data_IF_047396990057
#
_entry.id   IF_047396990057
#
_cell.length_a   1.000
_cell.length_b   1.000
_cell.length_c   1.000
_cell.angle_alpha   90.00
_cell.angle_beta   90.00
_cell.angle_gamma   90.00
#
_symmetry.space_group_name_H-M   'P 1'
#
loop_
_entity.id
_entity.type
_entity.pdbx_description
1 polymer ?
#
# COMPACT_ATOMS: atom_id res chain seq x y z
N UNK A 1 -15.71 8.70 -4.73
CA UNK A 1 -14.82 7.85 -4.07
C UNK A 1 -15.48 6.70 -3.37
N UNK A 2 -15.00 5.42 -3.21
CA UNK A 2 -15.28 4.20 -2.48
C UNK A 2 -14.67 4.35 -0.77
N UNK A 3 -15.09 4.36 0.10
CA UNK A 3 -14.50 3.93 1.40
C UNK A 3 -14.71 2.28 2.03
N UNK A 4 -13.25 2.15 2.93
CA UNK A 4 -13.50 1.31 3.24
C UNK A 4 -13.02 0.82 4.73
N UNK A 5 -13.85 0.15 5.81
CA UNK A 5 -12.82 0.10 6.99
C UNK A 5 -11.41 0.00 7.14
N UNK A 6 -11.04 1.21 8.15
CA UNK A 6 -9.50 0.62 8.43
C UNK A 6 -9.30 0.17 9.56
N UNK A 7 -8.63 -1.03 9.37
CA UNK A 7 -8.59 -1.93 10.81
C UNK A 7 -9.75 -1.89 11.45
N UNK A 8 -9.17 -2.60 12.37
CA UNK A 8 -10.49 -2.98 13.41
C UNK A 8 -10.94 -1.74 14.38
N UNK A 9 -11.15 -1.22 13.19
CA UNK A 9 -11.87 0.51 13.85
C UNK A 9 -12.93 1.13 13.13
N UNK A 10 -13.75 1.92 13.45
CA UNK A 10 -14.92 2.53 13.11
C UNK A 10 -14.71 3.39 11.96
N UNK A 11 -13.31 3.66 11.78
CA UNK A 11 -12.61 4.88 10.89
C UNK A 11 -13.30 3.97 9.21
N UNK A 12 -13.20 5.30 8.32
CA UNK A 12 -13.46 4.98 6.69
C UNK A 12 -12.41 6.01 6.32
N UNK A 13 -11.71 4.99 5.71
CA UNK A 13 -10.68 5.18 4.41
C UNK A 13 -11.18 5.67 3.31
N UNK A 14 -10.20 5.78 2.31
CA UNK A 14 -11.07 5.95 0.69
C UNK A 14 -9.96 4.81 0.46
N UNK A 15 -10.51 4.07 -0.24
CA UNK A 15 -10.06 2.83 -0.97
C UNK A 15 -9.08 3.22 -2.21
N UNK A 16 -8.65 3.97 -2.11
CA UNK A 16 -7.10 4.95 -2.95
C UNK A 16 -6.66 5.40 -2.74
N UNK A 17 -5.38 5.56 -2.10
CA UNK A 17 -4.19 5.88 -1.60
C UNK A 17 -3.07 6.65 -2.44
N UNK A 18 -2.98 7.32 -2.37
CA UNK A 18 -1.49 8.61 -2.99
C UNK A 18 -0.37 7.89 -2.19
N UNK A 19 0.73 7.19 -2.87
CA UNK A 19 1.79 7.04 -2.68
C UNK A 19 2.99 7.98 -3.25
N UNK A 20 3.80 8.16 -2.35
CA UNK A 20 4.81 9.20 -2.13
C UNK A 20 6.21 9.28 -2.71
N UNK A 21 6.94 7.35 -3.19
CA UNK A 21 7.62 7.13 -2.89
C UNK A 21 8.40 8.14 -4.61
N UNK A 22 7.67 8.55 -5.21
CA UNK A 22 8.45 8.71 -7.16
C UNK A 22 8.71 10.22 -6.94
N UNK A 23 8.29 10.87 -5.75
CA UNK A 23 8.49 12.72 -5.85
C UNK A 23 9.74 13.02 -6.00
N UNK A 24 10.44 12.36 -5.60
CA UNK A 24 12.12 12.84 -5.28
C UNK A 24 12.60 13.84 -6.08
N UNK A 25 12.60 13.32 -7.29
CA UNK A 25 13.12 14.68 -8.30
C UNK A 25 12.04 15.52 -9.01
N UNK A 26 10.62 14.92 -8.40
CA UNK A 26 9.52 16.25 -8.63
C UNK A 26 9.67 17.90 -8.66
N UNK A 27 9.59 18.46 -8.76
CA UNK A 27 9.53 20.23 -9.02
C UNK A 27 8.21 20.67 -7.45
N UNK A 28 8.36 21.58 -6.53
CA UNK A 28 7.38 21.66 -5.87
C UNK A 28 5.87 22.63 -6.56
N UNK A 29 5.69 22.44 -7.58
CA UNK A 29 4.50 22.96 -8.63
C UNK A 29 4.33 21.40 -8.96
N UNK A 30 4.31 20.34 -9.55
CA UNK A 30 4.36 19.05 -9.72
C UNK A 30 3.71 18.67 -8.83
N UNK A 31 4.55 19.05 -7.61
CA UNK A 31 3.97 17.86 -5.94
C UNK A 31 2.20 18.60 -5.53
N UNK A 32 2.39 20.12 -5.59
CA UNK A 32 1.12 20.60 -5.48
C UNK A 32 0.06 20.24 -6.60
N UNK A 33 0.03 19.93 -7.53
CA UNK A 33 -0.46 19.52 -8.58
C UNK A 33 -0.84 18.40 -8.50
N UNK A 34 -0.25 17.13 -8.10
CA UNK A 34 -0.16 16.05 -7.81
C UNK A 34 -1.10 15.86 -6.53
N UNK A 35 -0.71 16.32 -5.25
CA UNK A 35 -1.58 16.69 -4.34
C UNK A 35 -3.11 17.35 -4.54
N UNK A 36 -3.37 18.33 -5.05
CA UNK A 36 -4.46 19.44 -5.46
C UNK A 36 -5.27 17.88 -6.29
N UNK A 37 -4.76 17.28 -7.53
CA UNK A 37 -5.55 16.23 -8.29
C UNK A 37 -6.13 15.16 -7.20
N UNK A 38 -4.99 15.03 -6.59
CA UNK A 38 -5.20 13.62 -5.40
C UNK A 38 -6.88 13.93 -4.48
N UNK A 39 -6.61 15.16 -4.03
CA UNK A 39 -7.47 16.00 -3.04
C UNK A 39 -8.91 16.12 -3.93
N UNK A 40 -8.75 16.32 -4.99
CA UNK A 40 -10.56 16.88 -6.05
C UNK A 40 -10.46 15.19 -6.39
N UNK A 41 -9.76 14.22 -6.69
CA UNK A 41 -10.86 12.82 -6.77
C UNK A 41 -11.26 11.98 -5.56
N UNK A 42 -11.13 12.68 -4.40
CA UNK A 42 -11.48 12.41 -2.83
C UNK A 42 -10.59 11.50 -2.60
N UNK A 43 -8.80 11.10 -2.74
CA UNK A 43 -7.67 10.96 -2.42
C UNK A 43 -7.81 11.94 -1.28
N UNK A 44 -7.62 11.53 0.33
CA UNK A 44 -7.56 12.17 1.43
C UNK A 44 -6.21 11.26 2.26
N UNK A 45 -5.87 10.25 2.22
CA UNK A 45 -4.82 9.23 2.16
C UNK A 45 -3.62 9.44 1.34
N UNK A 46 -2.28 9.58 2.03
CA UNK A 46 -0.90 9.78 1.41
C UNK A 46 0.39 8.55 2.25
N UNK A 47 0.71 8.00 1.37
CA UNK A 47 1.59 7.04 1.56
C UNK A 47 3.06 6.83 1.33
N UNK A 48 3.35 7.07 2.38
CA UNK A 48 5.17 7.97 2.47
C UNK A 48 6.16 6.41 3.04
N UNK A 49 7.72 6.61 3.58
CA UNK A 49 8.62 5.64 4.07
C UNK A 49 9.80 6.20 4.11
N UNK A 50 10.31 6.28 5.39
CA UNK A 50 11.94 7.42 5.34
C UNK A 50 12.97 6.69 4.83
N UNK A 51 12.51 5.63 4.19
CA UNK A 51 13.23 5.34 3.05
C UNK A 51 13.25 5.63 1.60
N UNK A 52 11.96 6.29 1.28
CA UNK A 52 11.76 6.95 -0.40
C UNK A 52 12.80 8.57 -0.71
N UNK A 53 13.13 8.05 -1.83
CA UNK A 53 14.33 9.04 -2.27
C UNK A 53 15.73 8.49 -1.85
N UNK A 54 16.12 7.94 -1.12
CA UNK A 54 17.27 7.05 -0.73
C UNK A 54 18.07 7.13 -1.80
N UNK A 55 17.57 6.96 -3.08
CA UNK A 55 18.54 6.47 -4.64
C UNK A 55 18.48 7.33 -5.47
N UNK A 56 17.73 8.38 -4.70
CA UNK A 56 17.56 9.51 -6.07
C UNK A 56 19.58 10.04 -5.70
N UNK A 57 19.88 10.92 -6.64
CA UNK A 57 20.82 11.57 -6.86
C UNK A 57 20.71 12.76 -6.42
N UNK A 58 21.83 13.05 -5.02
CA UNK A 58 21.76 13.79 -3.55
C UNK A 58 21.00 13.30 -2.52
N UNK A 59 20.27 12.31 -3.02
CA UNK A 59 18.79 12.11 -2.27
C UNK A 59 19.79 11.14 -0.50
N UNK A 60 18.28 10.60 0.20
CA UNK A 60 18.78 10.50 1.44
C UNK A 60 17.12 9.73 1.89
N UNK A 61 17.41 9.04 3.20
CA UNK A 61 16.42 8.93 4.20
C UNK A 61 15.61 10.56 4.34
N UNK A 62 14.27 9.73 4.82
CA UNK A 62 13.21 10.84 4.57
C UNK A 62 13.19 12.30 3.70
N UNK A 63 13.84 12.10 2.27
CA UNK A 63 14.24 13.12 1.39
C UNK A 63 12.47 12.81 0.74
N UNK A 64 11.62 12.15 0.46
CA UNK A 64 9.79 11.99 -0.03
C UNK A 64 9.49 13.45 0.78
N UNK A 65 9.56 12.60 2.06
CA UNK A 65 8.87 13.29 2.89
C UNK A 65 8.73 14.85 3.38
N UNK A 66 10.44 15.15 3.35
CA UNK A 66 10.87 16.44 3.40
C UNK A 66 10.01 16.88 1.99
N UNK A 67 10.30 16.80 0.64
CA UNK A 67 10.20 17.08 -0.19
C UNK A 67 8.09 17.75 -0.07
N UNK A 68 7.46 16.54 0.24
CA UNK A 68 6.13 16.56 0.58
C UNK A 68 6.11 17.71 1.41
N UNK A 69 7.03 18.31 2.28
CA UNK A 69 6.27 19.18 3.72
C UNK A 69 6.50 20.38 2.93
N UNK A 70 8.04 20.85 2.49
CA UNK A 70 8.19 21.76 1.36
C UNK A 70 7.17 22.07 0.50
N UNK A 71 6.89 21.83 -0.07
CA UNK A 71 6.07 21.89 -1.34
C UNK A 71 5.00 22.26 -0.75
N UNK A 72 4.28 21.46 0.03
CA UNK A 72 2.89 21.76 0.23
C UNK A 72 2.66 22.96 1.30
N UNK A 73 3.29 22.92 2.27
CA UNK A 73 3.49 23.64 3.64
C UNK A 73 2.15 23.86 4.29
N UNK A 74 1.45 22.62 4.18
CA UNK A 74 0.06 22.56 5.03
C UNK A 74 -0.17 23.54 6.33
N UNK A 75 -1.24 24.27 6.66
CA UNK A 75 -1.68 24.82 7.82
C UNK A 75 -2.06 23.33 8.43
N UNK A 76 -2.15 23.58 10.27
CA UNK A 76 -3.00 22.63 11.21
C UNK A 76 -4.18 22.33 10.64
N UNK A 77 -5.37 23.39 10.11
CA UNK A 77 -6.17 22.89 9.48
C UNK A 77 -6.30 21.99 8.10
N UNK A 78 -5.91 21.73 7.27
CA UNK A 78 -5.05 21.20 5.92
C UNK A 78 -4.54 19.89 6.70
N UNK A 79 -3.53 20.14 7.20
CA UNK A 79 -3.37 18.95 8.07
C UNK A 79 -4.54 18.02 8.55
N UNK A 80 -5.18 18.27 9.58
CA UNK A 80 -6.37 17.37 9.80
C UNK A 80 -7.26 16.93 8.95
N UNK A 81 -7.23 16.96 7.89
CA UNK A 81 -8.14 16.82 6.58
C UNK A 81 -7.33 15.69 5.79
N UNK A 82 -6.54 14.91 6.21
CA UNK A 82 -5.72 14.38 5.51
C UNK A 82 -4.85 12.90 6.38
N UNK A 83 -5.15 12.18 5.92
CA UNK A 83 -4.45 10.49 6.83
C UNK A 83 -2.60 10.55 6.21
N UNK A 84 -1.71 10.84 6.86
CA UNK A 84 -0.11 10.58 6.78
C UNK A 84 0.15 9.31 7.36
N UNK A 85 0.08 8.46 6.53
CA UNK A 85 1.37 6.88 6.53
C UNK A 85 2.52 7.07 6.31
N UNK A 86 3.24 6.62 6.84
CA UNK A 86 5.11 6.01 6.46
C UNK A 86 5.16 5.25 7.32
N UNK A 87 6.59 4.40 7.47
CA UNK A 87 7.17 3.40 7.05
C UNK A 87 8.47 3.29 7.46
N UNK A 88 8.45 2.24 8.54
CA UNK A 88 10.16 2.30 9.24
C UNK A 88 10.37 1.10 9.38
N UNK A 89 11.92 0.42 9.36
CA UNK A 89 12.68 -0.56 9.95
C UNK A 89 13.38 -1.39 8.58
N UNK A 90 13.63 -0.23 7.58
CA UNK A 90 14.66 -0.20 6.34
C UNK A 90 15.60 0.54 6.82
N UNK A 91 17.13 -0.26 7.30
CA UNK A 91 18.02 0.32 7.18
C UNK A 91 19.16 0.27 5.62
N UNK A 92 19.54 1.18 5.46
CA UNK A 92 19.96 1.31 4.04
C UNK A 92 21.72 1.03 4.28
N UNK A 93 22.27 1.35 4.97
CA UNK A 93 23.95 1.67 5.42
C UNK A 93 24.65 1.21 6.86
N UNK A 94 24.83 -0.21 6.47
CA UNK A 94 24.90 -1.61 5.72
C UNK A 94 23.07 -2.09 5.70
N UNK A 95 22.97 -1.82 4.22
CA UNK A 95 21.66 -2.70 3.88
C UNK A 95 21.35 -3.93 5.08
N UNK A 96 19.84 -3.74 5.30
CA UNK A 96 19.46 -4.94 6.52
C UNK A 96 18.08 -4.05 6.75
N UNK A 97 17.50 -4.65 8.12
CA UNK A 97 16.48 -4.21 9.23
C UNK A 97 16.65 -4.21 10.08
N UNK A 98 15.95 -2.84 10.83
CA UNK A 98 16.01 -3.13 12.34
C UNK A 98 14.87 -2.46 13.01
N UNK A 99 14.48 -3.32 13.65
CA UNK A 99 12.90 -3.56 14.37
C UNK A 99 13.06 -3.36 16.20
N UNK A 100 13.97 -2.60 16.41
CA UNK A 100 14.63 -2.32 17.57
C UNK A 100 13.57 -1.04 18.57
N UNK A 101 13.62 -0.89 19.29
CA UNK A 101 12.83 0.22 20.27
C UNK A 101 13.26 1.32 19.61
N UNK A 102 14.90 1.67 19.95
CA UNK A 102 15.48 3.18 19.42
C UNK A 102 15.44 3.32 17.85
N UNK A 103 15.49 2.81 17.02
CA UNK A 103 15.47 2.28 15.73
C UNK A 103 13.78 3.02 15.31
N UNK A 104 13.14 2.40 16.07
CA UNK A 104 11.51 2.78 15.33
C UNK A 104 11.15 4.20 16.13
N UNK A 105 11.56 4.77 17.24
CA UNK A 105 11.43 5.69 17.62
C UNK A 105 11.83 6.66 17.29
N UNK A 106 13.34 6.51 17.03
CA UNK A 106 14.40 7.84 16.44
C UNK A 106 13.80 7.87 14.61
N UNK A 107 13.17 6.82 13.83
CA UNK A 107 13.09 6.86 12.66
C UNK A 107 11.93 7.65 12.21
N UNK A 108 10.93 7.21 13.12
CA UNK A 108 9.28 7.72 13.18
C UNK A 108 9.41 9.15 13.86
N UNK A 109 10.41 9.90 15.00
CA UNK A 109 10.40 11.10 15.03
C UNK A 109 11.10 11.83 13.89
N UNK A 110 12.04 11.43 12.95
CA UNK A 110 13.04 11.93 12.07
C UNK A 110 11.46 12.06 10.86
N UNK A 111 11.22 11.10 10.66
CA UNK A 111 9.82 11.42 9.84
C UNK A 111 8.78 12.39 9.84
N UNK A 112 8.24 12.58 11.41
CA UNK A 112 7.51 13.91 12.00
C UNK A 112 8.24 15.56 11.88
N UNK A 113 9.78 15.41 12.24
CA UNK A 113 10.04 16.59 11.45
C UNK A 113 10.58 16.36 9.97
N UNK A 114 10.59 15.79 9.36
CA UNK A 114 10.45 15.73 7.68
C UNK A 114 9.61 16.14 6.73
N UNK A 115 8.33 15.95 7.59
CA UNK A 115 6.74 15.69 7.30
C UNK A 115 6.45 16.94 7.58
N UNK A 116 7.26 17.55 8.50
CA UNK A 116 6.21 19.07 9.02
C UNK A 116 5.11 19.39 10.00
N UNK A 117 5.11 17.78 10.82
CA UNK A 117 3.85 17.67 11.48
C UNK A 117 4.43 16.95 13.03
N UNK A 118 3.43 17.11 14.22
CA UNK A 118 3.51 16.73 15.88
C UNK A 118 2.92 15.43 15.38
N UNK A 119 2.03 14.54 14.27
CA UNK A 119 1.71 13.10 14.46
C UNK A 119 1.28 12.66 12.92
N UNK A 120 1.87 11.66 12.88
CA UNK A 120 1.42 10.57 11.80
C UNK A 120 0.21 9.94 12.23
N UNK A 121 -0.61 9.44 11.46
CA UNK A 121 -2.27 9.06 11.56
C UNK A 121 -1.58 7.19 11.56
N UNK A 122 -0.54 7.19 11.01
CA UNK A 122 -0.17 5.55 10.61
C UNK A 122 1.06 5.28 10.53
N UNK A 123 1.96 4.15 11.33
CA UNK A 123 2.58 3.56 11.05
C UNK A 123 3.26 2.72 10.67
N UNK A 124 3.83 2.20 9.81
CA UNK A 124 3.98 0.72 9.37
C UNK A 124 5.16 0.29 9.57
N UNK A 125 5.64 -0.91 10.23
CA UNK A 125 7.00 -1.43 10.05
C UNK A 125 7.05 -2.36 8.61
N UNK A 126 8.14 -1.34 7.80
CA UNK A 126 8.68 -1.53 6.12
C UNK A 126 8.36 -3.14 6.04
N UNK A 127 9.36 -3.64 6.29
CA UNK A 127 9.43 -5.10 5.98
C UNK A 127 9.63 -6.28 7.25
N UNK A 128 9.33 -7.42 7.50
CA UNK A 128 9.71 -8.29 8.46
C UNK A 128 11.49 -8.15 8.62
N UNK A 129 11.70 -8.42 10.27
CA UNK A 129 12.97 -8.42 10.49
C UNK A 129 13.02 -9.73 11.54
N UNK A 130 13.69 -10.33 10.44
CA UNK A 130 14.54 -12.42 11.47
C UNK A 130 15.09 -12.03 12.42
N UNK A 131 15.20 -10.76 13.20
CA UNK A 131 15.76 -10.26 14.68
C UNK A 131 15.11 -9.59 15.33
N UNK A 132 13.68 -9.78 15.27
CA UNK A 132 12.64 -8.74 16.12
C UNK A 132 12.55 -9.44 17.25
N UNK A 133 12.44 -8.73 17.96
CA UNK A 133 11.80 -9.04 19.14
C UNK A 133 10.58 -8.21 19.82
N UNK A 134 9.63 -9.09 19.65
CA UNK A 134 8.28 -8.08 19.81
C UNK A 134 8.18 -7.51 21.32
N UNK A 135 8.75 -7.92 22.08
CA UNK A 135 8.74 -7.04 23.14
C UNK A 135 9.44 -5.62 23.18
N UNK A 136 10.17 -5.13 22.15
CA UNK A 136 10.95 -3.99 21.53
C UNK A 136 10.20 -2.96 20.81
N UNK A 137 9.50 -3.83 19.77
CA UNK A 137 8.37 -2.99 19.03
C UNK A 137 7.07 -2.97 19.88
N UNK A 138 6.82 -4.01 20.78
CA UNK A 138 5.37 -2.90 21.94
C UNK A 138 6.27 -1.61 22.86
N UNK A 139 6.97 -1.70 23.27
CA UNK A 139 7.74 -0.80 23.62
C UNK A 139 7.79 0.58 22.90
N UNK A 140 8.22 0.35 21.84
CA UNK A 140 8.07 1.72 20.77
C UNK A 140 6.10 1.76 20.82
N UNK A 141 5.77 1.32 20.26
CA UNK A 141 4.49 1.41 19.96
C UNK A 141 3.71 2.45 20.76
N UNK A 142 3.71 1.50 22.28
CA UNK A 142 3.39 2.20 23.46
C UNK A 142 4.01 3.71 23.72
N UNK A 143 5.37 3.99 23.49
CA UNK A 143 6.07 5.07 23.77
C UNK A 143 5.25 6.02 22.72
N UNK A 144 5.47 5.72 21.25
CA UNK A 144 4.74 6.38 20.11
C UNK A 144 2.87 6.80 20.28
N UNK A 145 2.70 6.15 20.61
CA UNK A 145 0.77 6.25 20.80
C UNK A 145 0.83 7.11 22.17
N UNK A 146 1.53 6.95 23.64
CA UNK A 146 0.67 7.57 24.33
C UNK A 146 1.35 8.93 24.85
N UNK A 147 2.53 9.04 24.04
CA UNK A 147 3.19 10.59 23.39
C UNK A 147 2.35 11.57 22.18
N UNK A 148 1.66 11.00 21.71
CA UNK A 148 0.60 11.43 20.54
C UNK A 148 1.07 11.45 19.18
N UNK A 149 2.48 10.77 19.16
CA UNK A 149 3.48 11.02 17.69
C UNK A 149 2.59 10.07 17.01
N UNK A 150 2.44 8.97 17.14
CA UNK A 150 1.57 7.95 16.09
C UNK A 150 0.14 7.12 16.82
N UNK A 151 -1.02 7.93 16.20
CA UNK A 151 -2.47 7.11 15.88
C UNK A 151 -2.86 5.54 15.76
N UNK A 152 -2.27 5.08 14.72
CA UNK A 152 -1.92 3.85 14.81
C UNK A 152 -0.61 2.96 14.21
N UNK A 153 -0.95 1.60 14.35
CA UNK A 153 -0.01 1.08 13.65
C UNK A 153 -0.21 -0.13 12.68
N UNK A 154 0.53 -0.42 11.63
CA UNK A 154 0.58 -1.51 10.81
C UNK A 154 1.66 -2.11 10.47
N UNK A 155 1.94 -2.68 9.52
CA UNK A 155 2.71 -3.78 9.27
C UNK A 155 2.76 -3.70 7.38
N UNK A 156 3.83 -4.09 6.65
CA UNK A 156 4.21 -3.88 5.30
C UNK A 156 4.72 -5.30 5.12
N UNK A 157 4.39 -6.17 4.00
CA UNK A 157 4.87 -7.43 3.29
C UNK A 157 5.14 -8.69 4.84
N UNK A 158 4.02 -8.55 6.13
CA UNK A 158 4.19 -9.74 6.63
C UNK A 158 3.32 -10.57 6.09
N UNK A 159 3.67 -12.02 6.83
CA UNK A 159 2.95 -12.91 6.78
C UNK A 159 2.25 -13.10 8.17
N UNK A 160 1.21 -13.83 7.88
CA UNK A 160 -0.32 -14.06 9.24
C UNK A 160 0.91 -14.55 10.39
N UNK A 161 2.00 -15.38 10.43
CA UNK A 161 2.58 -15.98 11.74
C UNK A 161 3.55 -14.94 12.09
N UNK A 162 4.29 -14.18 11.18
CA UNK A 162 4.95 -12.66 11.63
C UNK A 162 3.88 -11.42 12.27
N UNK A 163 2.84 -11.62 11.95
CA UNK A 163 1.62 -11.15 12.46
C UNK A 163 1.21 -11.25 13.81
N UNK A 164 1.18 -12.35 13.74
CA UNK A 164 0.80 -13.46 15.44
C UNK A 164 1.96 -13.26 16.50
N UNK A 165 3.22 -13.57 15.62
CA UNK A 165 4.62 -13.40 16.39
C UNK A 165 4.72 -11.92 17.52
N UNK A 166 3.97 -10.68 16.36
CA UNK A 166 4.36 -9.18 17.21
C UNK A 166 3.18 -9.14 17.99
N UNK A 167 2.06 -9.57 17.49
CA UNK A 167 1.21 -9.81 18.82
C UNK A 167 1.03 -10.50 20.32
N UNK A 168 1.99 -11.09 20.47
CA UNK A 168 2.52 -11.62 21.29
C UNK A 168 3.00 -10.89 22.50
N UNK A 169 3.28 -9.60 22.23
CA UNK A 169 3.72 -8.61 23.04
C UNK A 169 2.87 -7.14 22.38
N UNK A 170 2.61 -6.51 21.12
CA UNK A 170 1.93 -5.58 20.94
C UNK A 170 0.98 -5.82 21.26
N UNK A 171 0.10 -4.66 21.93
CA UNK A 171 -1.51 -4.72 22.42
C UNK A 171 -2.32 -3.73 21.33
N UNK A 172 -1.46 -2.80 20.64
CA UNK A 172 -2.22 -2.08 19.52
C UNK A 172 -2.86 -2.41 18.28
N UNK A 173 -3.91 -2.22 18.18
CA UNK A 173 -4.53 -3.13 16.56
C UNK A 173 -3.62 -3.24 15.59
N UNK A 174 -3.43 -3.62 14.71
CA UNK A 174 -2.67 -3.87 13.52
C UNK A 174 -3.74 -3.25 12.72
N UNK A 175 -3.48 -1.91 11.96
CA UNK A 175 -4.33 -1.58 11.09
C UNK A 175 -4.67 -2.21 9.80
N UNK A 176 -3.18 -1.83 9.16
CA UNK A 176 -2.84 -2.52 8.10
C UNK A 176 -1.97 -3.51 7.88
N UNK A 177 -1.73 -4.43 6.56
CA UNK A 177 -1.21 -4.74 5.86
C UNK A 177 -0.83 -4.69 4.66
N UNK A 178 0.38 -3.67 4.43
CA UNK A 178 0.70 -3.33 2.89
C UNK A 178 1.39 -4.30 2.39
N UNK A 179 1.16 -4.74 1.50
CA UNK A 179 1.65 -5.73 0.22
C UNK A 179 1.63 -5.83 -1.06
N UNK A 180 2.42 -6.33 -1.74
CA UNK A 180 2.73 -6.36 -3.26
C UNK A 180 1.63 -7.24 -3.97
N UNK A 181 0.27 -6.28 -4.20
CA UNK A 181 -0.94 -7.23 -5.24
C UNK A 181 -1.10 -6.15 -6.38
N UNK A 182 -0.82 -6.92 -8.03
CA UNK A 182 -1.93 -6.41 -8.92
C UNK A 182 -2.26 -7.91 -9.71
N UNK A 183 -3.09 -7.63 -11.07
CA UNK A 183 -3.44 -8.95 -11.27
C UNK A 183 -2.49 -10.15 -11.61
N UNK A 184 -1.77 -9.53 -12.19
CA UNK A 184 -0.41 -10.25 -12.48
C UNK A 184 0.22 -10.64 -11.22
N UNK A 185 -0.03 -10.34 -10.42
CA UNK A 185 1.24 -10.37 -9.25
C UNK A 185 0.03 -10.44 -7.86
N UNK A 186 -0.60 -11.80 -8.23
CA UNK A 186 -1.55 -11.97 -7.61
C UNK A 186 -1.70 -13.55 -6.95
N UNK A 187 -0.67 -14.00 -6.68
CA UNK A 187 0.13 -15.19 -5.75
C UNK A 187 -1.08 -15.52 -4.94
N UNK A 188 -1.52 -14.12 -3.79
CA UNK A 188 -1.74 -13.80 -2.72
C UNK A 188 -3.43 -14.52 -2.76
N UNK A 189 -3.98 -14.50 -3.43
CA UNK A 189 -5.23 -14.62 -4.61
C UNK A 189 -5.40 -16.59 -4.83
N UNK A 190 -4.65 -16.09 -5.94
CA UNK A 190 -4.60 -17.51 -6.78
C UNK A 190 -4.28 -18.78 -6.15
N UNK A 191 -3.44 -18.50 -4.99
CA UNK A 191 -2.95 -19.67 -4.20
C UNK A 191 -4.64 -20.46 -3.58
N UNK A 192 -5.25 -19.74 -2.93
CA UNK A 192 -6.70 -20.10 -2.25
C UNK A 192 -7.88 -20.43 -3.97
N UNK A 193 -7.60 -20.27 -4.78
CA UNK A 193 -8.47 -20.97 -6.09
C UNK A 193 -7.86 -22.11 -6.37
N UNK A 194 -6.66 -22.25 -6.42
CA UNK A 194 -5.90 -23.51 -6.73
C UNK A 194 -5.33 -24.80 -5.27
N UNK A 195 -5.98 -24.47 -4.06
CA UNK A 195 -5.90 -24.96 -2.79
C UNK A 195 -6.43 -26.58 -2.96
N UNK A 196 -5.13 -27.70 -2.61
CA UNK A 196 -6.01 -28.98 -2.90
C UNK A 196 -5.38 -29.72 -4.30
N UNK A 197 -4.77 -28.83 -5.51
CA UNK A 197 -5.07 -29.33 -6.65
C UNK A 197 -3.17 -29.33 -7.09
N UNK A 198 -2.94 -31.02 -7.49
CA UNK A 198 -1.99 -31.21 -7.95
C UNK A 198 -1.45 -30.74 -9.50
N UNK A 199 0.06 -29.88 -9.26
CA UNK A 199 0.39 -29.54 -10.44
C UNK A 199 0.25 -28.22 -10.61
N UNK A 200 -0.32 -27.53 -9.88
CA UNK A 200 -0.48 -25.99 -10.23
C UNK A 200 0.62 -25.39 -9.44
N UNK A 201 0.97 -24.59 -9.66
CA UNK A 201 1.97 -23.49 -9.21
C UNK A 201 1.89 -22.87 -8.00
N UNK A 202 0.39 -22.18 -8.48
CA UNK A 202 -0.76 -21.24 -7.24
C UNK A 202 -0.61 -21.88 -6.14
N UNK A 203 -0.65 -23.43 -6.45
CA UNK A 203 -1.00 -23.79 -4.71
C UNK A 203 -0.10 -23.80 -3.81
N UNK A 204 1.07 -23.81 -4.42
CA UNK A 204 2.21 -23.58 -3.65
C UNK A 204 2.46 -22.24 -2.79
N UNK A 205 2.19 -22.75 -1.18
CA UNK A 205 2.06 -21.78 -0.59
C UNK A 205 3.73 -20.83 -0.33
N UNK A 206 3.81 -19.96 -0.62
CA UNK A 206 4.80 -19.01 -0.56
C UNK A 206 4.80 -18.06 0.90
N UNK A 207 4.05 -17.60 0.57
CA UNK A 207 4.14 -16.31 2.11
C UNK A 207 2.85 -16.67 3.43
N UNK A 208 3.12 -17.93 3.75
CA UNK A 208 3.00 -18.78 4.87
C UNK A 208 1.63 -18.91 4.80
N UNK A 209 0.87 -18.61 4.06
CA UNK A 209 -0.44 -18.93 3.18
C UNK A 209 -1.88 -17.83 3.68
N UNK A 210 -2.63 -17.82 3.36
CA UNK A 210 -3.45 -17.15 4.11
C UNK A 210 -3.04 -15.82 4.25
N UNK A 211 -2.62 -14.89 3.23
CA UNK A 211 -2.92 -13.85 4.05
C UNK A 211 -4.09 -13.12 4.05
N UNK A 212 -4.59 -13.02 2.97
CA UNK A 212 -6.25 -12.67 2.75
C UNK A 212 -7.13 -12.94 3.32
N UNK A 213 -7.43 -14.15 3.96
CA UNK A 213 -8.30 -14.80 4.76
C UNK A 213 -7.54 -14.55 6.28
N UNK A 214 -6.23 -14.76 6.70
CA UNK A 214 -6.07 -13.84 7.60
C UNK A 214 -6.32 -12.44 7.80
N UNK A 215 -6.25 -11.68 7.09
CA UNK A 215 -6.49 -10.12 7.27
C UNK A 215 -8.36 -9.86 7.19
N UNK A 216 -8.58 -10.29 6.66
CA UNK A 216 -9.97 -10.81 6.88
C UNK A 216 -11.07 -10.74 8.01
N UNK A 217 -10.61 -12.35 8.29
CA UNK A 217 -10.71 -12.78 9.72
C UNK A 217 -10.56 -11.27 10.78
N UNK A 218 -9.53 -10.85 11.02
CA UNK A 218 -8.73 -10.09 12.00
C UNK A 218 -8.97 -8.67 11.22
N UNK A 219 -9.78 -8.34 10.58
CA UNK A 219 -10.22 -7.16 9.99
C UNK A 219 -8.83 -6.12 9.83
N UNK A 220 -7.94 -6.38 9.32
CA UNK A 220 -6.71 -5.84 9.16
C UNK A 220 -6.88 -5.20 7.84
N UNK A 221 -6.37 -3.80 7.46
CA UNK A 221 -6.92 -3.90 6.15
C UNK A 221 -5.66 -4.03 4.98
N UNK A 222 -6.29 -4.48 4.08
CA UNK A 222 -5.16 -4.77 2.89
C UNK A 222 -5.18 -3.44 2.21
N UNK A 223 -3.67 -3.48 1.66
CA UNK A 223 -2.83 -2.20 1.05
C UNK A 223 -2.09 -2.26 -0.31
N UNK A 224 -2.73 -2.59 -1.76
CA UNK A 224 -1.77 -3.04 -2.35
C UNK A 224 -0.85 -2.18 -3.34
N UNK A 225 0.46 -2.44 -2.94
CA UNK A 225 1.51 -1.78 -3.54
C UNK A 225 1.93 -1.96 -4.53
N UNK A 226 2.17 -1.46 -5.69
CA UNK A 226 2.54 -1.65 -6.98
C UNK A 226 1.31 -2.37 -7.99
N UNK A 227 -0.05 -1.65 -7.55
CA UNK A 227 -1.43 -2.37 -8.39
C UNK A 227 -1.21 -2.61 -9.87
N UNK A 228 -0.03 -2.17 -10.42
CA UNK A 228 -0.04 -2.38 -12.14
C UNK A 228 1.35 -2.40 -13.15
N UNK A 229 1.94 -2.97 -11.46
CA UNK A 229 2.98 -3.62 -12.12
C UNK A 229 3.27 -5.10 -12.25
N UNK A 230 3.54 -5.70 -12.96
CA UNK A 230 4.53 -7.14 -13.72
C UNK A 230 5.05 -8.13 -12.64
N UNK A 231 5.56 -7.22 -11.65
CA UNK A 231 6.79 -8.06 -10.90
C UNK A 231 7.57 -6.48 -10.14
N UNK A 232 8.12 -6.69 -9.42
CA UNK A 232 8.64 -5.95 -8.36
C UNK A 232 9.81 -5.23 -9.54
N UNK A 233 10.08 -4.42 -9.62
CA UNK A 233 11.13 -3.60 -11.00
C UNK A 233 10.62 -3.92 -12.22
N UNK A 234 9.58 -5.09 -12.57
CA UNK A 234 9.39 -5.29 -13.87
C UNK A 234 8.92 -4.29 -15.07
N UNK A 235 8.31 -3.31 -14.76
CA UNK A 235 7.56 -2.50 -15.34
C UNK A 235 5.86 -2.94 -14.77
N UNK A 236 5.35 -1.89 -15.70
CA UNK A 236 3.89 -2.22 -16.01
C UNK A 236 3.00 -3.41 -16.84
N UNK A 237 2.30 -4.06 -16.54
CA UNK A 237 1.78 -4.62 -17.34
C UNK A 237 0.84 -4.51 -18.75
N UNK A 238 0.31 -2.78 -18.55
CA UNK A 238 -0.23 -2.10 -19.81
C UNK A 238 0.36 -2.12 -20.81
N UNK A 239 0.08 -2.68 -22.50
CA UNK A 239 0.78 -3.01 -23.24
C UNK A 239 1.50 -3.56 -23.49
N UNK A 240 1.69 -4.57 -22.33
CA UNK A 240 3.21 -5.42 -22.23
C UNK A 240 2.68 -6.36 -23.34
N UNK A 241 3.81 -7.21 -24.21
CA UNK A 241 3.78 -8.09 -25.10
C UNK A 241 3.51 -9.61 -24.13
N UNK A 242 4.24 -9.68 -22.86
CA UNK A 242 4.33 -10.66 -21.99
C UNK A 242 2.43 -11.22 -21.55
N UNK A 243 1.64 -9.95 -21.88
CA UNK A 243 0.05 -10.07 -21.33
C UNK A 243 -0.38 -9.83 -22.34
N UNK A 244 -0.62 -10.77 -23.67
CA UNK A 244 -1.50 -9.64 -24.58
C UNK A 244 -2.98 -9.87 -23.84
N UNK A 245 -3.42 -10.95 -23.46
CA UNK A 245 -4.97 -11.73 -23.26
C UNK A 245 -5.51 -10.67 -22.32
N UNK A 246 -4.53 -10.40 -21.09
CA UNK A 246 -4.95 -9.52 -20.16
C UNK A 246 -5.09 -8.15 -20.78
N UNK A 247 -4.65 -7.63 -21.66
CA UNK A 247 -4.43 -6.26 -22.29
C UNK A 247 -5.93 -6.18 -23.33
N UNK A 248 -6.46 -7.23 -23.74
CA UNK A 248 -7.18 -7.29 -24.68
C UNK A 248 -8.76 -7.15 -23.55
N UNK A 249 -8.57 -7.65 -22.56
CA UNK A 249 -9.83 -8.04 -21.38
C UNK A 249 -9.81 -6.49 -21.07
N UNK A 250 -8.66 -6.19 -20.70
CA UNK A 250 -8.84 -4.91 -19.75
C UNK A 250 -9.40 -3.91 -20.61
N UNK A 251 -8.95 -3.80 -22.39
CA UNK A 251 -9.40 -2.85 -22.84
C UNK A 251 -10.99 -3.04 -23.29
N UNK A 252 -11.30 -4.14 -23.80
CA UNK A 252 -12.65 -4.99 -23.32
C UNK A 252 -13.62 -4.42 -22.19
N UNK A 253 -13.27 -4.29 -21.53
CA UNK A 253 -13.98 -3.99 -20.08
C UNK A 253 -14.17 -1.89 -19.97
N UNK A 254 -12.98 -1.88 -20.63
CA UNK A 254 -12.67 -0.29 -20.66
C UNK A 254 -13.84 0.60 -21.12
N UNK A 255 -14.24 -0.25 -22.06
CA UNK A 255 -14.73 0.22 -23.47
C UNK A 255 -16.25 -0.16 -22.75
N UNK A 256 -16.53 -1.25 -21.95
CA UNK A 256 -17.77 -1.19 -21.63
C UNK A 256 -17.86 -0.42 -20.45
N UNK A 257 -17.18 -0.08 -19.66
CA UNK A 257 -17.33 0.74 -18.86
C UNK A 257 -17.38 2.01 -18.91
N UNK A 258 -17.00 2.85 -20.13
CA UNK A 258 -16.62 3.97 -20.60
C UNK A 258 -15.53 4.58 -20.05
N UNK A 259 -14.55 4.10 -19.21
CA UNK A 259 -13.16 4.41 -18.26
C UNK A 259 -11.80 3.78 -19.14
N UNK A 260 -10.99 4.14 -18.78
CA UNK A 260 -9.35 3.89 -19.18
C UNK A 260 -9.15 2.08 -18.43
N UNK A 261 -8.16 1.28 -19.61
CA UNK A 261 -7.88 0.10 -18.54
C UNK A 261 -7.22 -0.10 -17.19
N UNK A 262 -6.84 1.39 -16.71
CA UNK A 262 -6.37 1.70 -15.37
C UNK A 262 -7.20 1.51 -14.43
N UNK A 263 -8.30 1.75 -14.97
CA UNK A 263 -9.69 2.02 -14.04
C UNK A 263 -10.13 0.73 -13.77
N UNK A 264 -10.00 -0.40 -14.70
CA UNK A 264 -9.90 -1.54 -15.10
C UNK A 264 -9.38 -2.36 -14.23
N UNK A 265 -8.31 -2.17 -13.58
CA UNK A 265 -7.28 -2.60 -13.42
C UNK A 265 -7.74 -2.34 -11.83
N UNK A 266 -7.69 -0.66 -11.21
CA UNK A 266 -7.82 -0.70 -10.37
C UNK A 266 -9.34 -1.58 -9.78
N UNK A 267 -10.17 -1.18 -10.27
CA UNK A 267 -11.35 -1.88 -10.10
C UNK A 267 -11.54 -3.72 -9.73
N UNK A 268 -10.44 -4.18 -10.46
CA UNK A 268 -10.29 -5.54 -9.95
C UNK A 268 -9.72 -5.97 -8.32
N UNK A 269 -8.75 -4.73 -8.16
CA UNK A 269 -8.53 -4.83 -6.62
C UNK A 269 -9.32 -4.45 -5.80
N UNK A 270 -10.34 -3.33 -6.03
CA UNK A 270 -10.91 -2.82 -5.15
C UNK A 270 -12.74 -3.45 -5.15
N UNK A 271 -12.75 -3.96 -5.91
CA UNK A 271 -14.10 -5.13 -6.47
C UNK A 271 -13.61 -5.93 -5.20
N UNK A 272 -12.46 -6.89 -4.50
CA UNK A 272 -12.40 -8.14 -3.93
C UNK A 272 -13.18 -7.49 -2.47
N UNK A 273 -13.76 -8.83 -1.87
CA UNK A 273 -14.72 -8.17 -0.20
C UNK A 273 -13.92 -7.95 0.41
N UNK A 274 -12.76 -8.22 0.56
CA UNK A 274 -11.32 -7.95 1.75
C UNK A 274 -11.52 -6.50 1.84
N UNK A 275 -12.08 -5.26 0.98
CA UNK A 275 -11.93 -3.95 0.93
C UNK A 275 -10.28 -3.57 0.51
N UNK A 276 -10.26 -4.12 -0.53
CA UNK A 276 -8.33 -3.75 -0.47
C UNK A 276 -8.11 -2.35 -1.02
N UNK A 277 -7.42 -1.58 -0.36
CA UNK A 277 -6.93 -0.37 -0.61
C UNK A 277 -5.90 -0.15 -1.89
N UNK A 278 -5.95 0.46 -2.82
CA UNK A 278 -5.01 0.66 -3.72
C UNK A 278 -3.90 1.67 -3.95
N UNK A 279 -2.50 1.51 -3.31
CA UNK A 279 -1.39 2.15 -3.21
C UNK A 279 -1.24 2.76 -4.43
N UNK A 280 -1.31 3.99 -5.07
CA UNK A 280 -0.97 4.50 -6.26
C UNK A 280 0.89 5.16 -6.24
N UNK A 281 1.60 4.37 -7.24
CA UNK A 281 2.48 5.55 -6.97
C UNK A 281 2.88 5.94 -8.36
N UNK A 282 1.86 6.30 -9.17
CA UNK A 282 1.81 7.55 -10.12
C UNK A 282 2.49 9.25 -9.45
N UNK A 283 3.27 9.88 -10.53
CA UNK A 283 3.34 11.14 -10.19
C UNK A 283 2.76 11.81 -11.55
N UNK A 284 1.77 11.26 -12.05
CA UNK A 284 1.09 11.81 -13.20
C UNK A 284 0.02 11.87 -12.59
N UNK A 285 -0.66 13.47 -12.68
CA UNK A 285 -2.02 13.85 -12.33
C UNK A 285 -3.15 12.68 -13.25
N UNK A 286 -3.12 12.42 -14.80
CA UNK A 286 -4.15 12.19 -15.41
C UNK A 286 -4.15 11.24 -15.02
N UNK A 287 -2.99 9.72 -14.31
CA UNK A 287 -3.42 8.33 -14.09
C UNK A 287 -3.60 8.45 -12.81
N UNK A 288 -3.82 9.34 -11.79
CA UNK A 288 -4.45 9.58 -10.61
C UNK A 288 -6.00 9.24 -10.92
N UNK A 289 -6.49 10.71 -11.84
CA UNK A 289 -7.84 10.58 -12.16
C UNK A 289 -8.28 9.28 -12.68
N UNK A 290 -7.84 8.56 -13.88
CA UNK A 290 -8.07 7.20 -14.33
C UNK A 290 -8.05 5.92 -13.37
N UNK A 291 -7.21 6.19 -12.41
CA UNK A 291 -7.47 4.94 -11.53
C UNK A 291 -8.20 5.40 -10.63
N UNK A 292 -8.55 6.19 -10.30
CA UNK A 292 -9.74 7.07 -9.49
C UNK A 292 -11.37 6.65 -9.71
N UNK A 293 -11.19 6.74 -11.50
CA UNK A 293 -12.59 6.12 -11.94
C UNK A 293 -12.99 4.65 -12.02
N UNK A 294 -11.60 4.22 -11.41
CA UNK A 294 -12.38 2.49 -10.86
C UNK A 294 -12.22 2.15 -9.56
N UNK A 295 -12.50 2.82 -8.88
CA UNK A 295 -12.72 2.88 -7.22
C UNK A 295 -14.31 2.41 -7.02
N UNK A 296 -15.40 2.81 -7.76
CA UNK A 296 -16.49 1.99 -7.38
C UNK A 296 -17.04 1.47 -8.62
N UNK A 297 -16.46 0.50 -9.27
CA UNK A 297 -17.33 -0.32 -10.95
C UNK A 297 -17.19 -1.57 -10.16
N UNK A 298 -18.21 -1.47 -10.39
CA UNK A 298 -18.82 -3.02 -10.04
C UNK A 298 -19.00 -3.99 -11.07
N UNK A 299 -17.23 -4.02 -10.91
CA UNK A 299 -17.36 -5.53 -12.12
C UNK A 299 -17.72 -6.55 -11.37
N UNK A 300 -18.63 -7.95 -12.59
CA UNK A 300 -19.34 -9.11 -11.82
C UNK A 300 -18.11 -10.51 -11.95
N UNK A 301 -18.68 -11.01 -11.17
CA UNK A 301 -17.69 -12.12 -10.72
C UNK A 301 -16.77 -12.64 -12.06
N UNK A 302 -17.85 -13.05 -13.16
CA UNK A 302 -17.28 -13.70 -14.46
C UNK A 302 -16.19 -12.86 -15.04
N UNK A 303 -16.56 -11.36 -14.93
CA UNK A 303 -15.29 -10.34 -15.51
C UNK A 303 -14.32 -10.28 -14.51
N UNK A 304 -14.12 -10.28 -13.44
CA UNK A 304 -13.04 -10.34 -12.41
C UNK A 304 -12.39 -11.60 -12.15
N UNK A 305 -13.10 -13.11 -12.60
CA UNK A 305 -12.23 -13.61 -12.79
C UNK A 305 -11.83 -14.12 -14.44
N UNK A 306 -12.36 -13.53 -15.31
CA UNK A 306 -12.28 -13.43 -15.99
C UNK A 306 -10.31 -12.96 -16.60
N UNK A 307 -10.32 -11.56 -15.22
CA UNK A 307 -9.14 -10.90 -15.39
C UNK A 307 -8.22 -11.70 -14.79
N UNK A 308 -8.37 -12.33 -13.59
CA UNK A 308 -7.45 -13.43 -13.52
C UNK A 308 -6.56 -14.49 -14.39
N UNK A 309 -7.42 -14.64 -14.79
CA UNK A 309 -7.05 -16.12 -15.98
C UNK A 309 -6.57 -15.52 -17.18
N UNK A 310 -6.62 -14.42 -17.73
CA UNK A 310 -6.46 -13.38 -19.08
C UNK A 310 -4.66 -13.27 -18.05
N UNK A 311 -4.35 -13.12 -16.74
CA UNK A 311 -2.90 -13.24 -16.50
C UNK A 311 -2.84 -14.20 -15.82
N UNK A 312 -2.68 -14.99 -16.64
CA UNK A 312 -2.16 -16.37 -16.30
C UNK A 312 -2.71 -17.16 -15.39
N UNK A 313 -3.37 -16.77 -14.32
CA UNK A 313 -3.66 -17.45 -13.07
C UNK A 313 -4.64 -18.44 -13.62
N UNK A 314 -4.27 -19.81 -13.13
CA UNK A 314 -5.49 -20.99 -13.06
C UNK A 314 -7.02 -20.64 -12.32
N UNK A 315 -8.00 -20.40 -12.83
CA UNK A 315 -9.14 -20.81 -12.54
C UNK A 315 -9.86 -21.91 -12.31
N UNK A 316 -9.76 -23.34 -11.98
CA UNK A 316 -10.34 -24.22 -12.17
C UNK A 316 -11.45 -24.53 -12.28
#
# INVERSE_FOLDING_TARGET
>A
MKTVPFGPTDIQVPNIVAGMMRIAGSTDDEIRHLYTTAREAGIDFFDHADLYGFNHPGGGRHLCERRFAEALRLSASEREQITLQTKTGIVADPWGYDQSYEHIVASAEESLKALGTDYLDVLLLHRPDALVEPQEVARAFDHLESSGKVRAFGVSNHTPRQIDLLRTAVAQPIVANQVQLSVTHSTIIAQGLSSNMTGQDDSITRDGGGIVDYTRINKITLQAWSPFQKGFQDGVFFNSPDYPELNAELDRLAAKYGVTPTAIATAWVTRHPAGIQVVLGTTTPQRVADATAGSGIPLTRAEWYGLIQAAGHNVP
#
